data_IF_222894302292
#
_entry.id   IF_222894302292
#
_cell.length_a   1.000
_cell.length_b   1.000
_cell.length_c   1.000
_cell.angle_alpha   90.00
_cell.angle_beta   90.00
_cell.angle_gamma   90.00
#
_symmetry.space_group_name_H-M   'P 1'
#
loop_
_entity.id
_entity.type
_entity.pdbx_description
1 polymer ?
#
# COMPACT_ATOMS: atom_id res chain seq x y z
N UNK A 1 -45.16 -32.41 8.43
CA UNK A 1 -44.42 -32.21 7.73
C UNK A 1 -43.59 -30.90 7.98
N UNK A 2 -42.86 -30.64 8.55
CA UNK A 2 -42.09 -29.57 9.25
C UNK A 2 -40.18 -29.65 9.21
N UNK A 3 -39.85 -28.97 8.29
CA UNK A 3 -38.27 -28.46 8.04
C UNK A 3 -37.96 -28.34 9.05
N UNK A 4 -36.55 -28.79 10.02
CA UNK A 4 -36.31 -28.54 10.72
C UNK A 4 -34.97 -27.22 10.26
N UNK A 5 -34.49 -26.31 10.34
CA UNK A 5 -33.77 -25.04 9.80
C UNK A 5 -32.53 -26.02 10.88
N UNK A 6 -31.76 -26.42 10.42
CA UNK A 6 -30.17 -26.48 11.89
C UNK A 6 -29.77 -24.84 11.15
N UNK A 7 -29.36 -24.48 11.90
CA UNK A 7 -28.52 -23.06 12.93
C UNK A 7 -27.40 -23.83 13.00
N UNK A 8 -26.51 -23.94 11.81
CA UNK A 8 -24.77 -24.49 12.39
C UNK A 8 -24.35 -23.09 12.55
N UNK A 9 -24.31 -23.22 14.17
CA UNK A 9 -23.64 -21.74 14.55
C UNK A 9 -21.62 -22.45 14.45
N UNK A 10 -21.32 -22.10 13.86
CA UNK A 10 -19.48 -21.95 13.64
C UNK A 10 -19.12 -21.22 14.51
N UNK A 11 -19.12 -22.53 15.73
CA UNK A 11 -17.46 -21.53 16.67
C UNK A 11 -16.01 -21.69 16.06
N UNK A 12 -15.63 -20.73 16.23
CA UNK A 12 -13.94 -20.53 15.37
C UNK A 12 -13.12 -21.63 16.39
N UNK A 13 -12.51 -22.45 15.23
CA UNK A 13 -11.84 -23.65 15.67
C UNK A 13 -10.84 -22.94 16.70
N UNK A 14 -10.37 -23.33 18.31
CA UNK A 14 -9.80 -23.29 18.50
C UNK A 14 -7.85 -23.86 18.00
N UNK A 15 -6.95 -23.07 17.83
CA UNK A 15 -5.73 -23.97 17.88
C UNK A 15 -5.21 -24.01 16.23
N UNK A 16 -5.62 -22.70 15.42
CA UNK A 16 -4.79 -23.15 14.42
C UNK A 16 -3.37 -22.16 14.07
N UNK A 17 -2.53 -21.78 15.22
CA UNK A 17 -1.31 -21.59 15.11
C UNK A 17 -1.17 -21.36 13.55
N UNK A 18 -2.11 -19.88 13.00
CA UNK A 18 -1.51 -19.15 11.44
C UNK A 18 -0.14 -18.73 11.53
N UNK A 19 0.53 -19.49 10.61
CA UNK A 19 2.25 -19.26 10.57
C UNK A 19 2.10 -17.67 10.00
N UNK A 20 2.87 -17.03 10.58
CA UNK A 20 2.47 -15.55 9.93
C UNK A 20 3.60 -15.15 9.24
N UNK A 21 3.28 -14.80 7.61
CA UNK A 21 4.53 -14.19 6.85
C UNK A 21 5.42 -13.08 7.63
N UNK A 22 6.44 -13.77 8.21
CA UNK A 22 7.47 -12.74 9.14
C UNK A 22 8.31 -11.40 7.98
N UNK A 23 8.31 -12.39 6.84
CA UNK A 23 9.03 -11.87 5.86
C UNK A 23 7.89 -10.01 4.92
N UNK A 24 6.97 -10.44 5.04
CA UNK A 24 5.94 -9.78 4.36
C UNK A 24 5.97 -8.55 5.48
N UNK A 25 6.11 -8.82 6.62
CA UNK A 25 6.14 -7.79 7.86
C UNK A 25 7.50 -7.29 7.97
N UNK A 26 8.42 -7.81 7.94
CA UNK A 26 10.26 -6.85 7.54
C UNK A 26 9.88 -5.95 6.20
N UNK A 27 9.07 -6.98 5.09
CA UNK A 27 9.31 -5.67 3.88
C UNK A 27 8.37 -4.34 4.19
N UNK A 28 7.50 -4.66 4.68
CA UNK A 28 6.42 -3.57 5.10
C UNK A 28 7.13 -2.88 5.66
N UNK A 29 8.23 -3.08 6.89
CA UNK A 29 8.62 -2.01 7.97
C UNK A 29 9.44 -1.19 7.05
N UNK A 30 10.45 -1.85 6.19
CA UNK A 30 11.09 -1.08 5.11
C UNK A 30 10.69 -0.24 4.87
N UNK A 31 9.82 -0.31 3.93
CA UNK A 31 8.76 0.73 3.20
C UNK A 31 8.13 1.60 3.71
N UNK A 32 7.87 1.29 5.24
CA UNK A 32 7.54 2.42 5.62
C UNK A 32 8.42 3.55 7.01
N UNK A 33 9.74 2.69 6.93
CA UNK A 33 10.60 3.91 7.67
C UNK A 33 11.36 4.62 6.55
N UNK A 34 11.51 3.49 5.17
CA UNK A 34 12.15 4.08 3.55
C UNK A 34 11.07 5.64 3.40
N UNK A 35 9.47 5.64 3.87
CA UNK A 35 9.20 6.66 3.32
C UNK A 35 8.73 7.93 4.17
N UNK A 36 9.15 7.50 5.50
CA UNK A 36 9.57 8.43 6.50
C UNK A 36 10.43 9.21 6.67
N UNK A 37 11.65 8.52 6.47
CA UNK A 37 13.01 9.07 5.95
C UNK A 37 12.87 10.16 4.36
N UNK A 38 12.28 9.49 3.68
CA UNK A 38 12.05 9.70 1.90
C UNK A 38 11.46 11.29 2.41
N UNK A 39 10.26 11.16 3.08
CA UNK A 39 9.36 12.58 2.73
C UNK A 39 9.59 13.55 3.85
N UNK A 40 10.69 13.28 4.69
CA UNK A 40 11.40 14.25 5.98
C UNK A 40 12.19 14.39 5.34
N UNK A 41 13.77 13.74 4.75
CA UNK A 41 14.67 14.54 3.99
C UNK A 41 14.26 15.37 2.73
N UNK A 42 13.51 15.15 2.26
CA UNK A 42 12.98 15.82 0.79
C UNK A 42 12.10 17.27 1.64
N UNK A 43 11.65 17.40 2.50
CA UNK A 43 11.28 18.51 3.01
C UNK A 43 11.94 19.76 3.98
N UNK A 44 13.55 18.83 4.62
CA UNK A 44 14.10 19.61 5.34
C UNK A 44 15.73 19.67 4.95
N UNK A 45 16.07 18.82 4.21
CA UNK A 45 17.46 18.91 3.78
C UNK A 45 17.50 19.56 3.06
N UNK A 46 18.91 20.08 3.15
CA UNK A 46 19.69 21.38 2.06
C UNK A 46 20.25 20.86 0.64
N UNK A 47 19.64 22.00 -0.46
CA UNK A 47 20.16 21.99 -1.65
C UNK A 47 21.95 21.65 -1.66
N UNK A 48 22.97 21.60 -1.08
CA UNK A 48 24.17 21.69 -1.23
C UNK A 48 24.02 19.68 -0.21
N UNK A 49 23.50 19.26 0.70
CA UNK A 49 23.70 18.04 1.06
C UNK A 49 22.97 17.08 0.25
N UNK A 50 21.65 17.44 -0.37
CA UNK A 50 20.90 16.59 -1.96
C UNK A 50 22.03 16.54 -2.87
N UNK A 51 22.58 17.16 -3.19
CA UNK A 51 23.62 17.09 -4.57
C UNK A 51 24.61 16.04 -3.96
N UNK A 52 24.86 15.31 -2.45
CA UNK A 52 25.97 14.47 -1.99
C UNK A 52 26.10 12.97 -2.70
N UNK A 53 27.08 12.75 -3.58
CA UNK A 53 27.57 11.25 -3.46
C UNK A 53 26.44 10.39 -2.96
N UNK A 54 26.53 10.18 -1.48
CA UNK A 54 26.00 9.15 -0.84
C UNK A 54 24.37 9.53 -1.05
N UNK A 55 23.75 10.94 -1.16
CA UNK A 55 22.00 11.40 -1.02
C UNK A 55 22.00 11.24 -2.47
N UNK A 56 22.73 11.36 -3.55
CA UNK A 56 21.81 10.93 -5.19
C UNK A 56 21.87 9.25 -4.86
N UNK A 57 22.36 8.65 -4.18
CA UNK A 57 22.32 6.76 -4.40
C UNK A 57 20.92 6.66 -3.78
N UNK A 58 21.03 7.66 -2.14
CA UNK A 58 19.66 7.59 -1.54
C UNK A 58 18.40 7.79 -2.16
N UNK A 59 18.40 9.09 -3.24
CA UNK A 59 17.30 9.67 -4.42
C UNK A 59 16.89 8.40 -4.82
N UNK A 60 17.88 7.59 -5.70
CA UNK A 60 17.84 6.38 -6.58
C UNK A 60 17.48 5.14 -6.14
N UNK A 61 17.34 5.22 -4.97
CA UNK A 61 16.48 4.10 -3.76
C UNK A 61 15.73 4.61 -3.18
N UNK A 62 14.45 6.10 -3.29
CA UNK A 62 13.94 6.66 -2.56
C UNK A 62 12.51 6.40 -3.46
N UNK A 63 12.98 6.07 -5.13
CA UNK A 63 12.38 5.96 -5.90
C UNK A 63 11.54 3.97 -6.14
N UNK A 64 11.85 3.01 -5.45
CA UNK A 64 11.38 1.71 -4.90
C UNK A 64 10.57 1.74 -3.97
N UNK A 65 10.25 2.86 -2.76
CA UNK A 65 9.30 3.13 -1.57
C UNK A 65 8.44 2.77 -2.19
N UNK A 66 7.86 3.49 -2.90
CA UNK A 66 5.83 3.61 -3.57
C UNK A 66 5.97 2.06 -3.81
N UNK A 67 6.65 2.11 -4.97
CA UNK A 67 6.54 -0.14 -5.86
C UNK A 67 6.68 -0.72 -4.48
N UNK A 68 7.49 -0.74 -3.31
CA UNK A 68 7.37 -1.41 -2.27
C UNK A 68 6.00 -1.56 -1.37
N UNK A 69 5.58 -0.60 -1.23
CA UNK A 69 4.22 -0.60 -0.80
C UNK A 69 2.77 -0.92 -1.35
N UNK A 70 3.21 -0.79 -3.00
CA UNK A 70 1.94 -1.44 -3.70
C UNK A 70 2.40 -2.99 -3.95
N UNK A 71 3.63 -3.42 -4.24
CA UNK A 71 3.81 -4.96 -3.64
C UNK A 71 3.71 -5.89 -3.04
N UNK A 72 3.54 -4.99 -1.61
CA UNK A 72 3.34 -5.67 -0.44
C UNK A 72 1.76 -5.79 -0.03
N UNK A 73 1.59 -4.87 -0.63
CA UNK A 73 -0.25 -4.75 -0.38
C UNK A 73 -0.62 -5.56 -1.41
N UNK A 74 -0.02 -5.87 -2.53
CA UNK A 74 -1.11 -7.37 -3.44
C UNK A 74 -0.28 -8.45 -2.91
N UNK A 75 0.58 -8.44 -2.10
CA UNK A 75 1.05 -9.81 -1.83
C UNK A 75 0.04 -9.87 -0.43
N UNK A 76 0.17 -9.46 0.29
CA UNK A 76 -1.18 -9.65 1.58
C UNK A 76 -2.40 -9.72 1.15
N UNK A 77 -2.64 -9.26 0.24
CA UNK A 77 -4.04 -9.25 -0.26
C UNK A 77 -4.62 -10.67 -1.16
N UNK A 78 -3.61 -11.28 -1.90
CA UNK A 78 -3.37 -12.08 -2.71
C UNK A 78 -3.33 -13.51 -1.83
N UNK A 79 -2.72 -13.14 -0.65
CA UNK A 79 -1.88 -14.24 0.37
C UNK A 79 -3.62 -14.52 0.89
N UNK A 80 -4.06 -13.52 1.47
CA UNK A 80 -5.34 -13.68 2.34
C UNK A 80 -6.52 -14.47 1.73
N UNK A 81 -6.32 -13.75 0.52
CA UNK A 81 -7.57 -14.40 -0.62
C UNK A 81 -7.48 -16.33 -0.61
N UNK A 82 -6.30 -16.48 -1.30
CA UNK A 82 -5.80 -17.68 -0.71
C UNK A 82 -6.21 -18.16 0.20
N UNK A 83 -5.64 -18.03 1.75
CA UNK A 83 -5.78 -18.82 2.92
C UNK A 83 -7.34 -18.76 3.46
N UNK A 84 -8.06 -17.90 2.81
CA UNK A 84 -9.60 -17.37 3.88
C UNK A 84 -10.16 -18.62 2.49
N UNK A 85 -9.75 -18.45 1.29
CA UNK A 85 -10.49 -19.62 0.53
C UNK A 85 -12.03 -18.56 0.04
N UNK A 86 -11.59 -16.94 0.25
CA UNK A 86 -12.72 -16.53 -0.68
C UNK A 86 -13.37 -16.42 -2.30
N UNK A 87 -14.20 -16.62 -2.62
CA UNK A 87 -14.27 -16.88 -3.97
C UNK A 87 -16.12 -15.71 -4.42
N UNK A 88 -16.38 -15.84 -5.52
CA UNK A 88 -17.36 -14.65 -6.01
C UNK A 88 -17.19 -13.58 -5.98
N UNK A 89 -18.38 -12.88 -5.33
CA UNK A 89 -18.59 -11.75 -5.07
C UNK A 89 -18.16 -11.41 -2.94
N UNK A 90 -18.01 -12.61 -2.68
CA UNK A 90 -17.63 -12.15 -0.76
C UNK A 90 -15.81 -11.61 -1.35
N UNK A 91 -15.04 -11.91 -2.44
CA UNK A 91 -14.03 -11.37 -2.34
C UNK A 91 -14.03 -10.14 -2.43
N UNK A 92 -14.89 -9.16 -3.18
CA UNK A 92 -14.81 -7.72 -3.71
C UNK A 92 -15.71 -7.39 -2.36
N UNK A 93 -16.37 -7.45 -2.15
CA UNK A 93 -16.99 -7.13 -0.55
C UNK A 93 -16.37 -7.39 0.50
N UNK A 94 -15.53 -8.14 0.49
CA UNK A 94 -14.78 -8.18 1.79
C UNK A 94 -13.63 -6.87 1.72
N UNK A 95 -13.03 -6.39 0.60
CA UNK A 95 -12.25 -5.02 0.63
C UNK A 95 -12.66 -4.25 0.20
N UNK A 96 -14.21 -3.68 -0.04
CA UNK A 96 -14.81 -2.82 -0.49
C UNK A 96 -14.22 -1.60 0.68
N UNK A 97 -14.37 -2.26 2.35
CA UNK A 97 -14.29 -1.62 3.14
C UNK A 97 -12.84 -0.84 3.50
N UNK A 98 -11.78 -1.60 2.97
CA UNK A 98 -10.78 -1.33 2.73
C UNK A 98 -10.06 -0.52 1.89
N UNK A 99 -10.96 -0.24 0.82
CA UNK A 99 -11.30 0.52 -0.12
C UNK A 99 -11.46 1.67 -0.37
N UNK A 100 -12.47 2.06 0.68
CA UNK A 100 -13.28 2.88 0.81
C UNK A 100 -12.54 3.79 1.97
N UNK A 101 -11.76 3.26 3.21
CA UNK A 101 -10.79 3.91 4.33
C UNK A 101 -10.09 4.47 3.40
N UNK A 102 -9.36 3.48 2.39
CA UNK A 102 -7.75 4.33 1.68
C UNK A 102 -8.05 5.29 0.85
N UNK A 103 -9.33 5.41 0.30
CA UNK A 103 -9.63 6.37 -0.68
C UNK A 103 -10.16 7.50 0.32
N UNK A 104 -10.66 7.80 1.68
CA UNK A 104 -11.16 8.39 2.71
C UNK A 104 -10.09 9.08 3.15
N UNK A 105 -9.18 8.52 3.39
CA UNK A 105 -7.92 9.15 4.31
C UNK A 105 -6.52 9.71 3.06
N UNK A 106 -6.69 9.03 1.57
CA UNK A 106 -6.05 9.79 0.45
C UNK A 106 -6.62 11.00 0.61
N UNK A 107 -7.40 11.53 0.45
CA UNK A 107 -8.51 12.34 -0.11
C UNK A 107 -9.16 14.12 1.19
N UNK A 108 -8.71 13.06 2.35
CA UNK A 108 -8.47 13.61 3.55
C UNK A 108 -7.09 14.40 3.53
N UNK A 109 -6.11 13.86 3.12
CA UNK A 109 -5.30 14.57 3.27
C UNK A 109 -4.62 15.15 2.48
N UNK A 110 -5.15 15.37 1.01
CA UNK A 110 -5.05 16.06 0.18
C UNK A 110 -6.68 16.76 -0.39
N UNK A 111 -6.78 17.64 0.88
CA UNK A 111 -8.31 18.15 1.67
C UNK A 111 -7.45 19.83 1.25
N UNK A 112 -7.68 20.54 -0.05
CA UNK A 112 -7.55 21.80 0.00
C UNK A 112 -7.43 22.83 1.19
N UNK A 113 -7.71 22.62 2.42
CA UNK A 113 -7.77 23.22 3.82
C UNK A 113 -9.09 24.38 3.82
N UNK A 114 -8.67 25.56 4.13
CA UNK A 114 -10.59 26.69 4.25
C UNK A 114 -10.78 26.64 3.19
N UNK A 115 -9.64 26.75 1.50
CA UNK A 115 -10.09 27.31 0.73
C UNK A 115 -11.29 26.39 0.01
N UNK A 116 -12.50 26.38 0.82
CA UNK A 116 -13.47 26.12 0.43
C UNK A 116 -14.29 26.56 -0.47
N UNK A 117 -14.24 28.02 -0.85
CA UNK A 117 -14.69 28.80 -1.66
C UNK A 117 -14.83 28.74 -3.14
N UNK A 118 -13.26 28.49 -2.96
CA UNK A 118 -12.22 28.02 -4.32
C UNK A 118 -12.60 26.64 -5.09
N UNK A 119 -12.85 25.52 -4.10
CA UNK A 119 -13.72 24.44 -4.43
C UNK A 119 -14.54 24.15 -5.03
N UNK A 120 -15.73 25.23 -4.09
CA UNK A 120 -17.19 24.89 -4.48
C UNK A 120 -17.66 26.45 -5.70
N UNK A 121 -16.56 26.77 -5.84
CA UNK A 121 -16.65 27.83 -7.37
C UNK A 121 -16.21 27.07 -8.51
N UNK A 122 -15.65 25.99 -8.11
CA UNK A 122 -15.34 25.04 -9.57
C UNK A 122 -13.89 24.87 -9.98
N UNK A 123 -12.96 25.96 -9.63
CA UNK A 123 -12.02 26.30 -9.54
C UNK A 123 -11.11 24.85 -10.03
N UNK A 124 -10.57 24.73 -11.43
CA UNK A 124 -10.17 23.61 -11.91
C UNK A 124 -8.58 23.24 -11.33
N UNK A 125 -7.92 24.20 -10.58
CA UNK A 125 -6.73 24.03 -10.53
C UNK A 125 -7.09 23.55 -8.62
N UNK A 126 -7.54 23.66 -7.95
CA UNK A 126 -7.97 22.87 -6.62
C UNK A 126 -8.72 22.09 -6.76
N UNK A 127 -9.92 21.52 -7.91
CA UNK A 127 -10.11 20.07 -8.02
C UNK A 127 -9.02 19.38 -8.53
N UNK A 128 -7.82 19.54 -9.59
CA UNK A 128 -6.98 18.97 -9.50
C UNK A 128 -6.13 18.33 -8.93
N UNK A 129 -5.86 19.58 -7.94
CA UNK A 129 -5.30 19.38 -6.61
C UNK A 129 -5.70 17.98 -5.71
N UNK A 130 -7.08 17.77 -5.61
CA UNK A 130 -7.62 17.65 -4.74
C UNK A 130 -7.81 16.24 -5.20
N UNK A 131 -8.12 16.06 -6.35
CA UNK A 131 -8.89 14.83 -7.31
C UNK A 131 -7.24 13.64 -7.76
N UNK A 132 -6.01 14.31 -7.76
CA UNK A 132 -4.79 14.10 -7.87
C UNK A 132 -4.71 12.32 -6.80
N UNK A 133 -4.14 11.61 -7.32
CA UNK A 133 -3.83 10.49 -6.90
C UNK A 133 -2.75 10.72 -6.60
N UNK A 134 -2.72 10.15 -5.11
CA UNK A 134 -1.36 9.57 -4.08
C UNK A 134 -0.79 8.02 -3.87
N UNK A 135 -0.51 7.99 -3.09
CA UNK A 135 0.01 6.00 -3.22
C UNK A 135 -1.58 5.49 -2.39
N UNK A 136 -1.88 6.41 -1.75
CA UNK A 136 -3.51 5.17 -0.89
C UNK A 136 -4.35 5.20 -2.15
N UNK A 137 -4.62 5.98 -3.29
CA UNK A 137 -5.44 6.26 -3.75
C UNK A 137 -5.24 5.11 -4.98
N UNK A 138 -3.95 5.02 -5.40
CA UNK A 138 -3.31 4.19 -6.37
C UNK A 138 -3.06 2.68 -5.44
N UNK A 139 -2.88 2.40 -4.51
CA UNK A 139 -3.57 0.87 -3.49
C UNK A 139 -4.59 1.03 -3.98
N UNK A 140 -5.79 1.78 -3.28
CA UNK A 140 -7.17 1.62 -3.04
C UNK A 140 -7.63 1.28 -4.67
N UNK A 141 -7.61 1.96 -5.49
CA UNK A 141 -7.81 1.50 -6.91
C UNK A 141 -6.86 -0.10 -8.06
N UNK A 142 -5.95 -0.08 -7.33
CA UNK A 142 -5.70 -1.32 -7.48
C UNK A 142 -5.84 -2.76 -7.02
N UNK A 143 -6.48 -2.43 -5.62
CA UNK A 143 -7.34 -3.46 -4.73
C UNK A 143 -8.21 -3.55 -5.53
N UNK A 144 -9.56 -2.41 -5.34
CA UNK A 144 -10.35 -2.29 -6.67
C UNK A 144 -10.48 -3.23 -7.41
N UNK A 145 -9.88 -2.90 -8.47
CA UNK A 145 -9.15 -3.69 -9.82
C UNK A 145 -8.98 -5.29 -9.37
N UNK A 146 -8.15 -5.66 -8.55
CA UNK A 146 -7.45 -6.87 -8.44
C UNK A 146 -8.77 -7.63 -7.48
N UNK A 147 -9.46 -7.09 -6.70
CA UNK A 147 -10.78 -7.76 -5.88
C UNK A 147 -11.93 -8.06 -6.97
N UNK A 148 -12.06 -7.07 -7.49
CA UNK A 148 -13.11 -7.71 -8.56
C UNK A 148 -12.43 -8.32 -9.62
N UNK A 149 -11.71 -8.21 -10.32
CA UNK A 149 -11.06 -9.93 -10.92
C UNK A 149 -10.88 -11.23 -10.60
N UNK A 150 -10.58 -11.17 -9.09
CA UNK A 150 -10.50 -12.17 -8.40
C UNK A 150 -11.88 -12.38 -7.88
N UNK A 151 -12.95 -11.77 -8.11
CA UNK A 151 -14.42 -12.18 -7.67
C UNK A 151 -14.96 -12.90 -8.92
N UNK A 152 -14.20 -12.82 -9.77
CA UNK A 152 -14.75 -13.55 -10.80
C UNK A 152 -13.75 -14.72 -11.62
N UNK A 153 -12.51 -14.71 -11.36
CA UNK A 153 -11.92 -15.78 -11.37
C UNK A 153 -11.76 -17.15 -10.41
N UNK A 154 -11.63 -18.52 -10.17
CA UNK A 154 -11.41 -18.72 -9.41
C UNK A 154 -10.15 -19.91 -9.68
N UNK A 155 -9.92 -20.69 -8.69
CA UNK A 155 -8.58 -21.03 -8.60
C UNK A 155 -7.02 -20.56 -8.88
N UNK A 156 -6.11 -21.29 -7.75
CA UNK A 156 -4.80 -20.83 -8.12
C UNK A 156 -4.18 -20.32 -9.65
N UNK A 157 -3.92 -21.41 -10.55
CA UNK A 157 -3.00 -21.10 -11.88
C UNK A 157 -3.53 -19.83 -12.39
N UNK A 158 -5.61 -19.71 -12.68
CA UNK A 158 -5.85 -18.86 -13.16
C UNK A 158 -5.55 -17.48 -12.80
N UNK A 159 -5.82 -17.24 -11.07
CA UNK A 159 -5.72 -16.02 -10.47
C UNK A 159 -3.90 -15.57 -10.92
N UNK A 160 -3.44 -16.27 -10.61
CA UNK A 160 -1.82 -16.15 -10.84
C UNK A 160 -1.85 -15.61 -12.18
N UNK A 161 -2.01 -16.23 -13.06
CA UNK A 161 -2.35 -15.86 -14.62
C UNK A 161 -3.02 -14.28 -14.94
N UNK A 162 -3.69 -14.36 -14.50
CA UNK A 162 -4.68 -12.86 -15.02
C UNK A 162 -4.19 -11.78 -14.00
N UNK A 163 -3.53 -12.16 -12.57
CA UNK A 163 -2.65 -11.02 -12.45
C UNK A 163 -1.42 -11.14 -13.02
N UNK A 164 -0.40 -11.74 -13.85
CA UNK A 164 0.46 -11.92 -14.27
C UNK A 164 0.30 -11.05 -15.42
N UNK A 165 -0.85 -11.33 -16.26
CA UNK A 165 -1.48 -10.43 -17.22
C UNK A 165 -1.73 -9.28 -17.02
N UNK A 166 -2.63 -8.45 -16.16
CA UNK A 166 -2.87 -7.09 -15.43
C UNK A 166 -1.29 -6.39 -14.74
N UNK A 167 -0.12 -7.18 -14.52
CA UNK A 167 1.25 -6.63 -14.18
C UNK A 167 1.80 -6.51 -15.39
N UNK A 168 1.87 -6.72 -16.29
CA UNK A 168 2.50 -6.87 -17.88
C UNK A 168 1.65 -5.70 -18.81
N UNK A 169 0.15 -5.96 -18.64
CA UNK A 169 -0.69 -4.97 -18.85
C UNK A 169 -0.53 -3.73 -19.24
N UNK A 170 -0.40 -3.42 -17.32
CA UNK A 170 -0.29 -2.01 -17.07
C UNK A 170 0.32 -1.05 -17.70
N UNK A 171 1.74 -1.42 -18.07
CA UNK A 171 2.95 -0.44 -18.27
C UNK A 171 2.86 -0.92 -19.60
N UNK A 172 2.92 -1.75 -20.07
CA UNK A 172 2.17 -1.47 -21.47
C UNK A 172 1.56 -0.95 -22.29
N UNK A 173 0.21 -0.87 -21.75
CA UNK A 173 -0.75 -0.22 -21.99
C UNK A 173 -0.92 1.35 -21.43
N UNK A 174 0.14 1.62 -20.41
CA UNK A 174 0.24 2.81 -19.99
C UNK A 174 0.62 4.77 -21.25
N UNK A 175 1.40 4.08 -22.30
CA UNK A 175 1.39 5.19 -23.19
C UNK A 175 0.09 5.24 -24.19
N UNK A 176 -0.38 4.19 -24.71
CA UNK A 176 -1.42 4.80 -25.25
C UNK A 176 -2.98 4.90 -24.18
N UNK A 177 -3.09 4.97 -23.05
CA UNK A 177 -3.69 5.84 -22.41
C UNK A 177 -3.52 6.86 -22.15
N UNK A 178 -2.07 7.21 -21.91
CA UNK A 178 -1.95 8.62 -21.68
C UNK A 178 -2.73 9.40 -23.04
N UNK A 179 -2.59 8.95 -23.85
CA UNK A 179 -2.61 9.16 -25.45
C UNK A 179 -4.43 9.48 -25.41
N UNK A 180 -4.68 8.60 -25.03
CA UNK A 180 -6.53 8.56 -24.79
C UNK A 180 -6.89 9.42 -24.39
N UNK A 181 -6.49 9.48 -22.76
CA UNK A 181 -6.82 10.07 -21.48
C UNK A 181 -6.64 11.87 -22.10
N UNK A 182 -5.44 12.51 -22.32
CA UNK A 182 -5.02 13.38 -23.00
C UNK A 182 -5.61 13.94 -24.16
N UNK A 183 -6.05 13.11 -25.17
CA UNK A 183 -7.09 13.91 -26.10
C UNK A 183 -8.43 13.79 -25.88
N UNK A 184 -8.68 12.93 -25.53
CA UNK A 184 -10.40 12.43 -25.54
C UNK A 184 -11.08 13.33 -24.17
N UNK A 185 -10.35 14.47 -23.53
CA UNK A 185 -11.22 15.50 -22.79
C UNK A 185 -12.20 14.81 -21.63
N UNK A 186 -11.27 13.48 -21.00
CA UNK A 186 -11.93 13.21 -20.14
C UNK A 186 -12.28 13.63 -19.00
N UNK A 187 -14.02 12.73 -17.93
CA UNK A 187 -14.03 13.83 -16.42
C UNK A 187 -12.36 13.92 -16.11
N UNK A 188 -12.51 15.05 -15.05
CA UNK A 188 -11.07 15.52 -13.95
C UNK A 188 -10.86 14.02 -13.69
N UNK A 189 -11.49 13.70 -12.91
CA UNK A 189 -11.61 12.75 -12.09
C UNK A 189 -11.01 11.11 -12.32
N UNK A 190 -11.52 10.71 -13.70
CA UNK A 190 -10.81 9.79 -14.32
C UNK A 190 -9.80 9.87 -15.03
N UNK A 191 -9.22 11.51 -15.58
CA UNK A 191 -7.89 11.90 -16.08
C UNK A 191 -6.92 11.88 -14.66
N UNK A 192 -7.27 12.62 -13.68
CA UNK A 192 -6.49 11.78 -12.35
C UNK A 192 -6.17 10.52 -11.55
N UNK A 193 -6.76 9.80 -11.96
CA UNK A 193 -7.40 8.52 -11.50
C UNK A 193 -5.92 7.99 -12.70
N UNK A 194 -6.19 7.67 -13.94
CA UNK A 194 -5.83 6.82 -15.07
C UNK A 194 -4.56 7.24 -15.07
N UNK A 195 -4.33 8.22 -15.47
CA UNK A 195 -2.86 9.46 -16.14
C UNK A 195 -2.44 10.51 -15.11
N UNK A 196 -3.06 11.00 -14.58
CA UNK A 196 -3.15 12.49 -14.75
C UNK A 196 -1.78 12.97 -14.15
N UNK A 197 -1.36 14.28 -14.82
CA UNK A 197 -0.29 14.58 -14.11
C UNK A 197 0.20 14.78 -13.69
N UNK A 198 -0.81 15.61 -12.43
CA UNK A 198 -0.66 16.41 -11.16
C UNK A 198 -0.91 14.91 -10.57
N UNK A 199 -0.81 13.74 -10.52
CA UNK A 199 -1.26 12.49 -9.72
C UNK A 199 -0.23 12.08 -9.81
N UNK A 200 0.67 11.48 -8.26
CA UNK A 200 2.23 11.44 -8.19
C UNK A 200 1.86 9.47 -8.23
N UNK A 201 1.03 8.55 -8.26
CA UNK A 201 0.52 7.32 -8.41
C UNK A 201 -1.04 7.82 -8.88
N UNK A 202 -0.57 7.78 -10.20
CA UNK A 202 -2.11 7.39 -11.09
C UNK A 202 -1.82 5.63 -10.82
N UNK A 203 -3.12 5.54 -11.85
CA UNK A 203 -3.08 4.00 -11.77
C UNK A 203 -2.57 3.04 -12.84
N UNK A 204 -2.30 3.98 -13.91
CA UNK A 204 -1.10 3.35 -15.00
C UNK A 204 0.17 4.38 -14.78
N UNK A 205 1.41 4.01 -15.22
CA UNK A 205 1.40 1.95 -14.88
C UNK A 205 1.45 1.97 -13.35
N UNK A 206 1.52 2.27 -12.07
CA UNK A 206 1.62 1.95 -11.15
C UNK A 206 0.83 0.76 -10.49
N UNK A 207 -0.22 0.55 -10.84
CA UNK A 207 -0.94 -0.59 -10.49
C UNK A 207 -0.29 -1.86 -10.78
N UNK A 208 0.36 -1.92 -11.80
CA UNK A 208 1.03 -3.31 -12.23
C UNK A 208 2.09 -3.80 -10.71
N UNK A 209 2.75 -2.66 -10.12
CA UNK A 209 3.06 -3.26 -8.76
C UNK A 209 2.54 -4.23 -8.01
N UNK A 210 1.49 -3.95 -7.83
CA UNK A 210 0.71 -4.35 -6.82
C UNK A 210 0.25 -5.63 -7.26
N UNK A 211 0.02 -5.50 -8.81
CA UNK A 211 -0.54 -7.20 -9.28
C UNK A 211 0.65 -8.15 -9.29
N UNK A 212 2.19 -7.69 -9.21
CA UNK A 212 3.37 -8.15 -9.52
C UNK A 212 3.35 -8.56 -7.78
N UNK A 213 2.83 -8.24 -6.93
CA UNK A 213 2.55 -8.44 -5.77
C UNK A 213 2.08 -9.47 -5.11
N UNK A 214 0.92 -9.62 -6.23
CA UNK A 214 -0.02 -11.06 -5.95
C UNK A 214 -0.08 -11.86 -6.51
N UNK A 215 0.83 -11.79 -7.70
CA UNK A 215 1.70 -12.80 -8.63
C UNK A 215 2.82 -13.74 -7.34
N UNK A 216 3.67 -12.82 -6.55
CA UNK A 216 4.48 -13.25 -5.68
C UNK A 216 3.55 -14.13 -4.30
N UNK A 217 2.87 -13.25 -4.26
CA UNK A 217 1.83 -13.88 -2.75
C UNK A 217 0.64 -15.08 -3.37
N UNK A 218 0.84 -15.39 -4.13
CA UNK A 218 -0.07 -16.87 -5.07
C UNK A 218 1.63 -17.48 -5.02
N UNK A 219 2.50 -17.54 -5.73
CA UNK A 219 2.98 -17.96 -6.36
C UNK A 219 4.27 -18.51 -5.25
N UNK A 220 4.90 -17.61 -4.46
CA UNK A 220 5.69 -18.08 -3.35
C UNK A 220 4.85 -19.16 -2.41
N UNK A 221 3.50 -18.87 -2.41
CA UNK A 221 2.48 -19.64 -1.17
C UNK A 221 2.81 -21.56 -1.76
N UNK A 222 3.34 -21.50 -3.01
CA UNK A 222 3.20 -22.91 -3.55
C UNK A 222 4.82 -23.89 -3.22
N UNK A 223 5.74 -22.70 -3.42
CA UNK A 223 7.51 -22.67 -2.98
C UNK A 223 7.40 -23.52 -1.74
N UNK A 224 7.54 -24.12 -0.88
CA UNK A 224 7.87 -24.78 0.01
C UNK A 224 9.99 -25.15 0.59
N UNK A 225 9.96 -25.52 -0.41
CA UNK A 225 11.56 -26.06 -0.64
C UNK A 225 12.52 -24.54 -0.83
N UNK A 226 12.25 -23.96 -1.51
CA UNK A 226 13.32 -22.91 -1.97
C UNK A 226 12.74 -21.78 -0.91
N UNK A 227 13.30 -21.33 0.13
CA UNK A 227 13.84 -20.02 0.49
C UNK A 227 13.44 -18.80 0.11
N UNK A 228 11.65 -17.79 0.20
CA UNK A 228 11.33 -16.85 -0.56
C UNK A 228 12.75 -16.03 -0.85
N UNK A 229 13.06 -15.67 -0.35
CA UNK A 229 14.49 -14.91 -0.40
C UNK A 229 15.41 -14.65 -1.07
N UNK A 230 15.23 -15.92 -1.88
CA UNK A 230 16.32 -16.58 -2.56
C UNK A 230 15.52 -16.23 -4.26
N UNK A 231 14.22 -16.49 -4.25
CA UNK A 231 13.52 -16.23 -5.31
C UNK A 231 13.22 -14.66 -5.34
N UNK A 232 12.83 -13.87 -4.29
CA UNK A 232 12.55 -12.11 -4.72
C UNK A 232 14.28 -12.12 -5.14
N UNK A 233 15.46 -12.40 -4.31
CA UNK A 233 16.77 -11.62 -5.12
C UNK A 233 17.25 -12.22 -6.16
N UNK A 234 16.95 -13.81 -6.64
CA UNK A 234 17.40 -14.28 -7.90
C UNK A 234 16.26 -13.89 -8.94
N UNK A 235 15.32 -13.93 -8.85
CA UNK A 235 14.32 -13.12 -9.63
C UNK A 235 14.68 -11.29 -9.67
N UNK A 236 14.85 -10.75 -8.56
CA UNK A 236 14.89 -9.42 -9.36
C UNK A 236 16.33 -9.62 -9.54
N UNK A 237 17.79 -10.11 -9.61
CA UNK A 237 18.62 -9.48 -10.09
C UNK A 237 18.62 -10.01 -11.68
N UNK A 238 18.11 -11.17 -11.78
CA UNK A 238 17.93 -11.46 -13.47
C UNK A 238 17.21 -10.69 -13.80
N UNK A 239 16.08 -9.86 -13.46
CA UNK A 239 15.31 -8.72 -13.97
C UNK A 239 16.02 -7.53 -14.44
N UNK A 240 16.62 -7.08 -13.70
CA UNK A 240 18.01 -6.22 -13.39
C UNK A 240 18.72 -6.63 -15.07
N UNK A 241 19.25 -7.64 -14.57
CA UNK A 241 20.10 -8.12 -15.80
C UNK A 241 19.79 -8.16 -16.99
N UNK A 242 18.63 -8.33 -17.22
CA UNK A 242 17.38 -8.58 -18.41
C UNK A 242 17.06 -7.31 -18.98
N UNK A 243 16.93 -6.29 -18.36
CA UNK A 243 16.21 -4.70 -18.45
C UNK A 243 17.65 -4.38 -18.82
N UNK A 244 18.55 -4.27 -18.55
CA UNK A 244 19.74 -4.05 -18.63
C UNK A 244 20.09 -3.94 -20.38
N UNK A 245 19.85 -5.47 -20.52
CA UNK A 245 20.08 -5.31 -22.11
C UNK A 245 19.72 -4.57 -23.06
N UNK A 246 18.36 -3.77 -22.34
CA UNK A 246 17.32 -3.56 -23.45
C UNK A 246 17.73 -1.74 -23.59
N UNK A 247 18.98 -0.92 -23.31
CA UNK A 247 19.52 -0.42 -23.67
C UNK A 247 19.39 0.48 -25.40
N UNK A 248 19.62 1.63 -25.28
CA UNK A 248 19.60 2.65 -26.47
C UNK A 248 17.60 2.46 -27.39
N UNK A 249 17.54 2.37 -28.61
CA UNK A 249 16.59 2.92 -29.25
C UNK A 249 15.35 2.32 -28.70
N UNK A 250 15.39 0.90 -28.14
CA UNK A 250 14.18 0.51 -27.32
C UNK A 250 13.65 0.50 -26.07
N UNK A 251 14.52 1.52 -25.32
CA UNK A 251 14.46 2.28 -23.94
C UNK A 251 13.31 3.53 -24.60
N UNK A 252 13.84 3.92 -25.20
CA UNK A 252 13.51 5.75 -25.57
C UNK A 252 11.85 4.73 -26.48
N UNK A 253 11.43 3.93 -26.77
CA UNK A 253 10.21 3.41 -27.31
C UNK A 253 9.13 3.17 -26.38
N UNK A 254 9.91 2.39 -25.64
CA UNK A 254 9.30 1.39 -24.49
C UNK A 254 9.73 2.32 -22.79
N UNK A 255 9.74 2.86 -23.03
CA UNK A 255 10.32 4.23 -21.57
C UNK A 255 9.71 3.10 -20.32
N UNK A 256 8.25 3.47 -20.41
CA UNK A 256 7.55 3.10 -18.98
C UNK A 256 7.87 1.77 -18.45
N UNK A 257 7.76 0.46 -19.68
CA UNK A 257 7.97 -0.58 -19.82
C UNK A 257 9.53 -0.92 -19.39
N UNK A 258 10.40 -0.24 -19.39
CA UNK A 258 11.70 -0.54 -19.55
C UNK A 258 11.98 -0.03 -18.13
N UNK A 259 11.36 0.98 -17.50
CA UNK A 259 11.63 2.09 -16.25
C UNK A 259 10.80 1.13 -14.77
N UNK A 260 9.40 0.30 -15.25
CA UNK A 260 8.90 -0.27 -14.25
C UNK A 260 9.25 -1.62 -14.15
N UNK A 261 10.31 -2.46 -15.31
CA UNK A 261 11.03 -3.55 -15.33
C UNK A 261 12.11 -3.28 -14.37
N UNK A 262 12.52 -2.16 -14.37
CA UNK A 262 14.07 -1.95 -13.72
C UNK A 262 13.76 -1.68 -12.04
N UNK A 263 12.56 -1.01 -12.13
CA UNK A 263 11.87 -0.84 -10.69
C UNK A 263 11.38 -2.26 -9.93
N UNK A 264 10.70 -3.27 -10.48
CA UNK A 264 10.57 -4.27 -10.24
C UNK A 264 11.48 -5.38 -10.01
N UNK A 265 12.66 -5.27 -10.77
CA UNK A 265 14.31 -5.62 -10.27
C UNK A 265 14.54 -5.62 -8.87
N UNK A 266 14.88 -3.78 -8.74
CA UNK A 266 14.79 -3.70 -7.88
C UNK A 266 14.19 -3.50 -6.72
N UNK A 267 12.83 -3.94 -6.79
CA UNK A 267 12.05 -4.60 -6.15
C UNK A 267 12.24 -5.55 -5.92
N UNK A 268 12.28 -6.69 -6.26
CA UNK A 268 12.64 -8.12 -5.74
C UNK A 268 13.78 -7.96 -4.69
N UNK A 269 14.80 -7.30 -5.49
CA UNK A 269 16.23 -7.75 -4.24
C UNK A 269 15.51 -6.42 -3.32
N UNK A 270 15.17 -5.36 -2.58
CA UNK A 270 14.96 -4.81 -1.93
C UNK A 270 13.99 -5.99 -0.76
N UNK A 271 12.82 -6.29 -1.64
CA UNK A 271 12.23 -7.21 -0.52
C UNK A 271 12.74 -8.82 -0.25
N UNK A 272 13.55 -9.04 -1.10
CA UNK A 272 14.31 -10.58 -0.75
C UNK A 272 15.34 -10.32 0.12
N UNK A 273 15.81 -9.04 0.14
CA UNK A 273 17.24 -8.34 1.49
C UNK A 273 16.40 -7.85 2.57
N UNK A 274 14.82 -7.40 2.93
CA UNK A 274 14.37 -7.42 3.71
C UNK A 274 14.03 -8.59 4.69
N UNK A 275 13.77 -9.63 3.84
CA UNK A 275 13.26 -11.30 4.03
C UNK A 275 15.00 -12.04 4.96
N UNK A 276 15.67 -11.19 4.71
CA UNK A 276 17.09 -11.99 5.44
C UNK A 276 17.52 -11.11 6.72
N UNK A 277 16.60 -9.66 7.15
CA UNK A 277 16.63 -9.44 8.45
C UNK A 277 17.14 -10.15 9.80
N UNK A 278 17.55 -9.83 11.09
CA UNK A 278 17.98 -10.87 11.87
C UNK A 278 16.77 -11.24 12.38
N UNK A 279 16.15 -11.82 12.80
CA UNK A 279 15.06 -12.39 13.80
C UNK A 279 14.96 -11.65 14.90
N UNK A 280 15.61 -11.43 15.30
CA UNK A 280 15.54 -10.33 16.55
C UNK A 280 14.86 -9.38 15.99
N UNK A 281 15.32 -8.85 14.93
CA UNK A 281 14.16 -7.43 14.69
C UNK A 281 12.61 -7.51 14.74
N UNK A 282 12.13 -8.46 14.54
CA UNK A 282 10.86 -8.72 14.35
C UNK A 282 9.73 -8.28 15.17
N UNK A 283 10.25 -8.21 16.24
CA UNK A 283 10.00 -7.53 17.70
C UNK A 283 9.38 -5.96 17.34
N UNK A 284 10.02 -5.72 16.64
CA UNK A 284 10.41 -3.81 16.38
C UNK A 284 9.18 -3.76 14.82
N UNK A 285 10.28 -4.45 14.02
CA UNK A 285 9.81 -4.21 12.46
C UNK A 285 7.97 -4.71 12.29
N UNK A 286 7.69 -5.56 13.14
CA UNK A 286 6.40 -6.28 12.86
C UNK A 286 5.30 -4.95 13.20
N UNK A 287 5.56 -4.46 14.01
CA UNK A 287 4.02 -3.64 14.91
C UNK A 287 4.77 -2.21 14.00
N UNK A 288 5.80 -1.89 13.88
CA UNK A 288 5.96 -0.86 12.43
C UNK A 288 5.26 -0.66 10.70
N UNK A 289 5.33 -1.79 10.85
CA UNK A 289 4.65 -2.68 9.40
C UNK A 289 3.20 -2.70 9.91
N UNK A 290 2.92 -3.00 10.44
CA UNK A 290 1.46 -3.29 10.79
C UNK A 290 0.31 -2.11 11.43
N UNK A 291 1.56 -0.76 10.91
CA UNK A 291 1.09 0.56 11.50
C UNK A 291 0.89 1.06 10.44
N UNK A 292 1.64 1.11 9.52
CA UNK A 292 1.53 1.30 8.40
C UNK A 292 1.07 2.51 7.59
N UNK A 293 -0.69 2.24 7.35
CA UNK A 293 -1.68 3.42 7.17
C UNK A 293 -1.64 4.12 8.22
N UNK A 294 -1.46 4.17 9.52
CA UNK A 294 -1.72 5.15 10.52
C UNK A 294 -0.08 6.30 10.58
N UNK A 295 1.08 5.56 10.05
CA UNK A 295 1.97 5.75 10.18
C UNK A 295 1.80 6.98 8.71
N UNK A 296 1.44 6.16 7.58
CA UNK A 296 1.30 7.25 6.90
C UNK A 296 0.26 7.97 6.81
N UNK A 297 -0.68 8.75 7.64
CA UNK A 297 -1.67 9.60 8.13
C UNK A 297 -1.22 10.60 9.04
N UNK A 298 -0.35 10.36 9.78
CA UNK A 298 0.40 11.04 10.94
C UNK A 298 1.67 11.59 10.22
N UNK A 299 2.49 11.08 9.15
CA UNK A 299 4.16 11.63 9.26
C UNK A 299 3.40 12.79 8.16
N UNK A 300 3.11 12.78 7.27
CA UNK A 300 2.68 13.75 5.76
C UNK A 300 2.43 15.24 6.60
N UNK A 301 1.16 15.16 7.59
CA UNK A 301 0.85 16.85 8.12
C UNK A 301 2.62 16.97 9.11
N UNK A 302 3.09 16.07 9.74
CA UNK A 302 4.29 16.64 10.56
C UNK A 302 5.35 17.03 9.30
N UNK A 303 5.74 16.13 8.37
CA UNK A 303 6.74 16.42 7.26
C UNK A 303 6.82 17.71 6.64
N UNK A 304 5.33 17.49 5.92
CA UNK A 304 4.78 18.79 4.54
C UNK A 304 3.46 19.86 5.34
N UNK A 305 2.64 19.82 6.33
CA UNK A 305 1.94 20.31 7.17
C UNK A 305 0.65 19.65 6.40
N UNK A 306 -0.30 20.04 6.84
CA UNK A 306 -2.10 19.94 6.66
C UNK A 306 -3.16 21.14 7.23
N UNK A 307 -3.59 21.55 5.93
CA UNK A 307 -4.27 22.59 6.18
C UNK A 307 -3.59 23.86 6.57
N UNK A 308 -4.34 24.65 7.80
CA UNK A 308 -3.49 25.69 8.48
C UNK A 308 -2.29 25.32 8.88
N UNK A 309 -1.72 23.54 9.36
CA UNK A 309 -0.52 23.65 10.66
C UNK A 309 0.37 23.14 9.53
N UNK A 310 1.01 24.53 9.91
CA UNK A 310 2.91 24.05 8.75
C UNK A 310 3.70 22.89 9.89
N UNK A 311 3.81 22.32 8.80
CA UNK A 311 4.75 21.18 8.76
C UNK A 311 6.46 21.52 8.69
N UNK A 312 6.88 20.95 9.11
CA UNK A 312 8.74 20.62 9.18
C UNK A 312 9.33 21.74 7.87
N UNK A 313 8.40 21.05 6.74
CA UNK A 313 8.74 21.98 5.22
C UNK A 313 8.97 23.37 5.06
N UNK A 314 7.52 23.78 5.81
CA UNK A 314 7.61 24.99 6.03
C UNK A 314 8.04 25.65 6.77
N UNK A 315 8.49 25.37 7.94
CA UNK A 315 9.31 25.92 9.03
C UNK A 315 10.33 26.27 9.26
N UNK A 316 11.14 24.96 7.86
CA UNK A 316 12.98 24.82 8.01
C UNK A 316 13.03 25.07 6.68
N UNK A 317 12.37 24.57 5.50
CA UNK A 317 12.88 24.80 4.84
C UNK A 317 13.99 24.08 4.08
N UNK A 318 14.23 24.15 2.81
CA UNK A 318 15.95 23.17 2.68
C UNK A 318 17.11 23.62 3.19
N UNK A 319 17.02 24.13 4.40
CA UNK A 319 18.14 24.75 5.73
C UNK A 319 19.07 23.40 6.03
N UNK A 320 18.52 22.43 6.60
CA UNK A 320 19.15 21.17 7.32
C UNK A 320 20.21 20.30 6.83
N UNK A 321 21.53 20.60 7.79
CA UNK A 321 22.71 19.63 7.53
C UNK A 321 21.88 18.33 7.18
N UNK A 322 22.88 17.25 6.74
CA UNK A 322 22.10 15.88 6.60
C UNK A 322 22.08 15.17 7.87
N UNK A 323 23.04 15.20 9.03
CA UNK A 323 22.92 14.48 9.89
C UNK A 323 21.36 15.16 11.01
N UNK A 324 21.39 16.30 10.59
CA UNK A 324 20.32 17.52 11.37
C UNK A 324 19.02 17.01 10.84
N UNK A 325 18.66 16.42 9.57
CA UNK A 325 17.67 16.06 8.89
C UNK A 325 17.77 14.21 8.93
N UNK A 326 18.68 13.89 9.26
CA UNK A 326 18.36 12.40 9.60
C UNK A 326 17.73 12.26 10.90
N UNK A 327 18.23 13.38 11.99
CA UNK A 327 17.91 13.19 13.40
C UNK A 327 15.97 13.76 13.36
N UNK A 328 15.70 15.09 11.93
CA UNK A 328 14.46 15.03 12.32
C UNK A 328 13.78 13.69 11.82
N UNK A 329 13.91 13.25 10.54
CA UNK A 329 13.56 11.78 9.95
C UNK A 329 13.41 10.81 11.27
N UNK A 330 14.34 10.26 12.34
CA UNK A 330 14.14 9.80 13.25
C UNK A 330 12.73 10.08 13.82
N UNK A 331 12.70 11.46 14.72
CA UNK A 331 11.89 12.28 15.22
C UNK A 331 10.58 12.02 14.50
N UNK A 332 10.29 12.36 13.58
CA UNK A 332 8.82 12.75 13.05
C UNK A 332 8.53 10.43 12.47
N UNK A 333 9.36 9.79 12.88
CA UNK A 333 9.34 8.19 12.06
C UNK A 333 8.41 7.85 14.17
N UNK A 334 9.17 8.27 15.26
CA UNK A 334 9.12 7.81 16.45
C UNK A 334 7.82 8.28 16.86
N UNK A 335 7.41 9.42 16.56
CA UNK A 335 6.35 10.71 16.76
C UNK A 335 5.20 9.64 16.14
N UNK A 336 5.14 9.67 14.60
CA UNK A 336 4.05 8.85 13.53
C UNK A 336 3.78 7.53 14.61
N UNK A 337 4.78 6.66 15.15
CA UNK A 337 4.56 5.27 15.47
C UNK A 337 4.04 5.54 16.93
N UNK A 338 4.54 6.37 17.98
CA UNK A 338 3.90 6.47 18.99
C UNK A 338 2.37 6.76 18.90
N UNK A 339 2.21 7.52 18.02
CA UNK A 339 0.45 7.81 17.92
C UNK A 339 -0.26 7.01 17.68
N UNK A 340 0.15 6.21 16.44
CA UNK A 340 -0.36 4.94 15.81
C UNK A 340 -0.61 3.83 16.72
N UNK A 341 0.56 3.35 17.42
CA UNK A 341 0.10 2.36 18.18
C UNK A 341 -0.19 2.60 19.27
N UNK A 342 -0.36 3.88 20.21
CA UNK A 342 -1.05 4.44 21.25
C UNK A 342 -2.82 4.42 20.60
N UNK A 343 -2.82 5.19 19.25
CA UNK A 343 -4.44 4.95 19.18
C UNK A 343 -4.69 3.62 18.78
N UNK A 344 -4.08 2.41 18.03
CA UNK A 344 -4.57 1.29 18.16
C UNK A 344 -4.75 0.33 19.86
N UNK A 345 -3.86 0.89 20.67
CA UNK A 345 -4.03 0.82 21.83
C UNK A 345 -5.17 0.62 22.41
N UNK A 346 -5.82 2.29 22.21
CA UNK A 346 -6.75 3.22 22.95
C UNK A 346 -8.46 1.90 22.24
N UNK A 347 -8.18 2.14 20.82
CA UNK A 347 -9.13 1.48 20.20
C UNK A 347 -9.29 -0.30 20.14
N UNK A 348 -8.13 -0.81 20.36
CA UNK A 348 -8.27 -2.25 21.54
C UNK A 348 -9.04 -2.41 22.86
N UNK A 349 -8.53 -1.61 23.73
CA UNK A 349 -9.65 -1.34 25.20
C UNK A 349 -10.86 -0.79 24.69
N UNK A 350 -11.36 -0.07 23.90
CA UNK A 350 -12.40 0.34 23.70
C UNK A 350 -13.55 -0.50 23.32
N UNK A 351 -13.18 -1.09 21.91
CA UNK A 351 -13.44 -2.43 21.52
C UNK A 351 -13.77 -3.61 22.26
N UNK A 352 -12.91 -3.99 23.66
CA UNK A 352 -13.12 -5.02 24.21
C UNK A 352 -13.73 -4.36 25.57
N UNK A 353 -14.32 -3.35 25.64
CA UNK A 353 -15.63 -2.32 26.64
C UNK A 353 -16.57 -2.87 26.29
N UNK A 354 -16.90 -2.59 24.99
CA UNK A 354 -18.15 -2.48 24.00
C UNK A 354 -18.80 -3.50 23.70
N UNK A 355 -17.55 -5.25 23.72
CA UNK A 355 -17.89 -5.99 23.10
C UNK A 355 -19.49 -6.91 24.03
N UNK A 356 -20.52 -7.11 24.05
CA UNK A 356 -21.16 -7.97 24.96
C UNK A 356 -20.61 -8.73 25.60
N UNK A 357 -20.62 -8.96 26.88
CA UNK A 357 -19.96 -9.94 27.36
C UNK A 357 -20.65 -11.85 26.92
N UNK A 358 -20.56 -12.79 26.15
CA UNK A 358 -20.86 -13.62 25.95
C UNK A 358 -21.54 -13.78 27.32
N UNK A 359 -21.77 -13.89 28.30
CA UNK A 359 -22.53 -14.40 29.74
C UNK A 359 -23.48 -13.34 30.07
N UNK A 360 -23.75 -12.22 28.96
CA UNK A 360 -24.48 -11.38 29.20
C UNK A 360 -25.73 -11.94 27.76
N UNK A 361 -25.05 -12.31 26.63
CA UNK A 361 -26.15 -13.23 26.19
C UNK A 361 -26.35 -14.26 26.50
N UNK A 362 -25.65 -14.93 26.63
CA UNK A 362 -25.94 -16.45 27.74
C UNK A 362 -27.54 -16.24 28.59
N UNK A 363 -27.26 -14.98 29.52
CA UNK A 363 -28.46 -14.60 30.66
C UNK A 363 -29.52 -14.12 30.10
N UNK A 364 -29.29 -13.61 28.48
CA UNK A 364 -30.61 -13.14 28.10
C UNK A 364 -31.87 -14.66 27.43
N UNK A 365 -30.81 -15.51 26.80
CA UNK A 365 -31.19 -16.24 26.58
C UNK A 365 -32.09 -17.48 27.48
N UNK A 366 -31.84 -17.70 28.67
CA UNK A 366 -32.02 -18.68 29.57
C UNK A 366 -32.65 -17.83 30.19
N UNK A 367 -33.65 -16.97 30.29
CA UNK A 367 -34.94 -16.43 30.69
C UNK A 367 -36.10 -17.47 30.21
N UNK A 368 -36.83 -18.16 31.01
CA UNK A 368 -37.56 -18.83 30.25
C UNK A 368 -38.92 -18.13 30.33
N UNK A 369 -39.68 -18.26 28.92
CA UNK A 369 -40.88 -17.46 28.88
C UNK A 369 -42.07 -17.78 30.11
N UNK A 370 -42.16 -16.58 30.48
CA UNK A 370 -43.26 -16.67 31.34
C UNK A 370 -44.66 -17.22 30.53
N UNK A 371 -45.22 -18.63 30.78
CA UNK A 371 -46.28 -18.55 30.00
C UNK A 371 -47.36 -17.34 30.58
N UNK A 372 -48.05 -17.28 29.85
CA UNK A 372 -49.63 -16.58 30.34
C UNK A 372 -50.35 -17.22 28.76
#
# INVERSE_FOLDING_TARGET
MGVASQDVSVAPPAGASTSRNTGLDRARAVAVIAMVMGHTLDAVLSDTARQSTGMLAYWSLRAITAPLFLFVAGWAFATTVQRTGAQGLTVWRRYLPRVGLLLLWGYVLRWPGWALEGLLAGRVEIWRHFLAFDALHGVAGALLIGSGVLSVVAGRGPRMAVMAGLALLFPWASPWMRQVVSEGHWPLALEQALVGRTSNFPLFPWSAYFFVGCVAGLGLAGVKRIPHWLLLLGGGTGMLGVVSLWGGAAASRWGDVVLVGWRMGLLGVTAGLAMLLPARLDGWLGPVGRASLWVYVVHLPLAYGWSTFPGLGSRLGHSQSAPAALGLALAVLATSLVIALSAKALHGRWRKRTRPSAARTAAMSSRPSASE
#
